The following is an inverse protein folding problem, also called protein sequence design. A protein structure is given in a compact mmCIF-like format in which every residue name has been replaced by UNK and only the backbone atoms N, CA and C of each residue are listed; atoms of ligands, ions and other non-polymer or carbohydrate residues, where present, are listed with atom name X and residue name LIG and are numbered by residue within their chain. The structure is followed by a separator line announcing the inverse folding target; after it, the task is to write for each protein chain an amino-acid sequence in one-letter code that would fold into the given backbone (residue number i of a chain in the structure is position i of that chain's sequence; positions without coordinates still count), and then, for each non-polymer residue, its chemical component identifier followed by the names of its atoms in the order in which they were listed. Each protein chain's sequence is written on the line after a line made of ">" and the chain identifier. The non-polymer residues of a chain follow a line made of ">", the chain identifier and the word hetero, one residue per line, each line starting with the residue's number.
data_IF_705591018793
#
_entry.id   IF_705591018793
#
_cell.length_a   1.000
_cell.length_b   1.000
_cell.length_c   1.000
_cell.angle_alpha   90.00
_cell.angle_beta   90.00
_cell.angle_gamma   90.00
#
_symmetry.space_group_name_H-M   'P 1'
#
loop_
_entity.id
_entity.type
_entity.pdbx_description
1 polymer ?
#
# COMPACT_ATOMS: atom_id res chain seq x y z
N UNK A 1 19.35 -38.45 3.47
CA UNK A 1 18.20 -37.32 4.22
C UNK A 1 18.06 -36.18 4.12
N UNK A 2 19.17 -35.59 4.56
CA UNK A 2 19.40 -34.06 4.74
C UNK A 2 19.47 -33.30 3.29
N UNK A 3 20.17 -34.44 2.64
CA UNK A 3 20.16 -33.51 1.59
C UNK A 3 18.58 -33.21 0.31
N UNK A 4 17.54 -34.24 0.59
CA UNK A 4 16.06 -34.30 -0.26
C UNK A 4 15.65 -33.35 0.97
N UNK A 5 15.87 -33.30 2.15
CA UNK A 5 15.37 -32.57 3.08
C UNK A 5 15.66 -30.78 2.45
N UNK A 6 16.80 -30.68 2.32
CA UNK A 6 17.54 -29.39 1.66
C UNK A 6 16.64 -28.87 0.55
N UNK A 7 16.31 -29.59 -0.48
CA UNK A 7 15.74 -29.86 -1.63
C UNK A 7 14.31 -29.14 -1.91
N UNK A 8 13.53 -30.08 -1.05
CA UNK A 8 12.43 -29.76 -0.56
C UNK A 8 12.21 -28.20 0.03
N UNK A 9 12.64 -28.19 0.80
CA UNK A 9 12.86 -26.82 1.56
C UNK A 9 12.92 -25.50 0.43
N UNK A 10 13.86 -25.71 -0.13
CA UNK A 10 14.21 -24.95 -1.20
C UNK A 10 13.38 -24.38 -2.22
N UNK A 11 12.89 -25.98 -2.63
CA UNK A 11 11.61 -25.67 -3.41
C UNK A 11 10.32 -24.60 -3.26
N UNK A 12 10.02 -24.88 -1.83
CA UNK A 12 8.76 -24.18 -1.14
C UNK A 12 9.51 -22.80 -1.25
N UNK A 13 10.82 -22.52 -0.87
CA UNK A 13 11.02 -21.25 -0.51
C UNK A 13 11.04 -20.39 -2.05
N UNK A 14 11.62 -21.20 -2.95
CA UNK A 14 11.41 -20.43 -4.20
C UNK A 14 10.37 -20.30 -4.81
N UNK A 15 9.15 -21.27 -4.41
CA UNK A 15 8.11 -20.51 -4.88
C UNK A 15 7.56 -19.30 -4.53
N UNK A 16 7.93 -19.41 -3.24
CA UNK A 16 7.28 -18.04 -2.79
C UNK A 16 8.00 -17.06 -2.95
N UNK A 17 9.23 -16.82 -3.07
CA UNK A 17 10.07 -15.53 -3.14
C UNK A 17 10.33 -15.14 -4.57
N UNK A 18 9.71 -16.41 -5.19
CA UNK A 18 8.88 -16.15 -7.39
C UNK A 18 7.69 -14.84 -6.93
N UNK A 19 6.79 -15.24 -6.06
CA UNK A 19 6.13 -14.84 -6.15
C UNK A 19 6.08 -13.39 -5.82
N UNK A 20 6.78 -12.99 -4.58
CA UNK A 20 7.51 -11.37 -4.40
C UNK A 20 8.28 -11.14 -5.43
N UNK A 21 9.10 -11.51 -6.29
CA UNK A 21 9.44 -11.33 -7.19
C UNK A 21 8.64 -10.62 -8.65
N UNK A 22 7.53 -11.53 -8.64
CA UNK A 22 6.24 -10.68 -9.60
C UNK A 22 5.97 -9.72 -9.18
N UNK A 23 5.26 -9.40 -7.58
CA UNK A 23 4.70 -8.28 -7.62
C UNK A 23 5.90 -7.08 -7.65
N UNK A 24 6.89 -7.07 -7.14
CA UNK A 24 7.98 -5.99 -7.82
C UNK A 24 8.43 -5.81 -9.02
N UNK A 25 7.99 -6.95 -10.04
CA UNK A 25 8.02 -6.32 -11.86
C UNK A 25 6.62 -6.16 -12.27
N UNK A 26 5.80 -6.27 -11.44
CA UNK A 26 4.51 -5.90 -11.44
C UNK A 26 4.40 -4.43 -11.44
N UNK A 27 5.00 -4.19 -10.02
CA UNK A 27 5.01 -2.67 -9.48
C UNK A 27 5.89 -1.78 -10.51
N UNK A 28 7.15 -2.12 -10.63
CA UNK A 28 8.08 -1.77 -11.87
C UNK A 28 7.68 -1.34 -13.30
N UNK A 29 6.86 -2.17 -13.58
CA UNK A 29 6.19 -2.15 -15.31
C UNK A 29 5.43 -1.39 -14.74
N UNK A 30 4.09 -0.98 -13.98
CA UNK A 30 3.16 -0.37 -13.67
C UNK A 30 3.96 1.22 -13.62
N UNK A 31 5.01 1.38 -13.02
CA UNK A 31 5.75 2.65 -12.81
C UNK A 31 6.68 3.25 -14.02
N UNK A 32 6.81 2.29 -14.67
CA UNK A 32 7.67 2.55 -16.22
C UNK A 32 6.55 3.04 -16.92
N UNK A 33 5.44 2.74 -17.40
CA UNK A 33 4.31 2.87 -18.00
C UNK A 33 3.63 4.28 -17.41
N UNK A 34 3.36 4.97 -16.52
CA UNK A 34 3.33 5.90 -15.44
C UNK A 34 4.22 7.23 -15.72
N UNK A 35 5.43 6.69 -15.59
CA UNK A 35 6.86 7.69 -16.32
C UNK A 35 6.16 9.21 -17.20
N UNK A 36 5.30 9.26 -18.43
CA UNK A 36 4.62 9.94 -19.16
C UNK A 36 3.41 10.80 -18.75
N UNK A 37 2.96 10.01 -18.22
CA UNK A 37 1.94 10.69 -16.99
C UNK A 37 2.08 11.44 -16.07
N UNK A 38 3.52 11.27 -15.58
CA UNK A 38 3.68 11.93 -13.98
C UNK A 38 2.80 11.22 -12.95
N UNK A 39 1.79 10.43 -12.95
CA UNK A 39 0.57 9.71 -12.10
C UNK A 39 0.68 8.65 -11.83
N UNK A 40 0.98 8.20 -11.16
CA UNK A 40 0.82 6.88 -10.32
C UNK A 40 -0.03 5.83 -10.00
N UNK A 41 -0.46 5.23 -10.59
CA UNK A 41 -2.11 4.28 -10.12
C UNK A 41 -2.33 3.91 -8.99
N UNK A 42 -1.27 3.75 -7.89
CA UNK A 42 -1.89 4.37 -6.37
C UNK A 42 -1.36 5.31 -5.63
N UNK A 43 -1.44 6.61 -6.19
CA UNK A 43 -1.75 7.78 -6.34
C UNK A 43 -3.28 8.10 -6.06
N UNK A 44 -3.56 9.19 -5.41
CA UNK A 44 -4.58 10.14 -5.04
C UNK A 44 -5.44 10.59 -6.13
N UNK A 45 -4.80 11.12 -7.17
CA UNK A 45 -4.93 11.88 -8.30
C UNK A 45 -5.29 11.26 -9.61
N UNK A 46 -5.47 10.35 -9.42
CA UNK A 46 -6.01 9.10 -10.58
C UNK A 46 -7.29 9.26 -11.04
N UNK A 47 -7.80 9.58 -12.03
CA UNK A 47 -9.04 9.13 -12.81
C UNK A 47 -9.86 7.82 -12.45
N UNK A 48 -10.98 8.49 -11.73
CA UNK A 48 -11.94 7.01 -11.28
C UNK A 48 -11.42 6.40 -10.17
N UNK A 49 -10.18 6.77 -9.28
CA UNK A 49 -9.85 6.56 -7.80
C UNK A 49 -11.50 7.35 -7.35
N UNK A 50 -12.18 6.87 -6.35
CA UNK A 50 -12.86 7.11 -5.26
C UNK A 50 -12.18 6.48 -4.17
N UNK A 51 -12.62 7.61 -3.15
CA UNK A 51 -12.17 7.74 -1.62
C UNK A 51 -13.05 6.88 -1.05
N UNK A 52 -12.97 5.70 -0.08
CA UNK A 52 -13.97 5.18 0.93
C UNK A 52 -15.15 6.22 1.65
N UNK A 53 -15.95 6.09 1.57
CA UNK A 53 -16.98 6.31 2.45
C UNK A 53 -16.54 6.63 4.32
N UNK A 54 -16.13 7.90 4.91
CA UNK A 54 -15.96 7.77 6.09
C UNK A 54 -16.99 7.92 6.93
N UNK A 55 -17.42 7.80 8.07
CA UNK A 55 -18.35 8.03 9.09
C UNK A 55 -17.57 8.55 9.99
N UNK A 56 -17.99 10.11 10.34
CA UNK A 56 -17.62 10.79 11.18
C UNK A 56 -19.40 11.18 12.17
N UNK A 57 -18.63 11.78 13.47
CA UNK A 57 -19.81 12.17 14.20
C UNK A 57 -19.45 13.05 15.12
N UNK A 58 -19.88 14.53 13.91
CA UNK A 58 -19.27 16.19 14.84
C UNK A 58 -20.68 15.87 15.61
N UNK A 59 -20.71 17.21 16.98
CA UNK A 59 -21.68 17.61 17.70
C UNK A 59 -22.68 18.24 16.98
N UNK A 60 -24.50 17.78 17.47
CA UNK A 60 -25.51 17.97 17.12
C UNK A 60 -25.30 19.67 16.75
N UNK A 61 -24.66 20.43 17.53
CA UNK A 61 -24.99 21.99 17.45
C UNK A 61 -24.37 22.76 16.03
N UNK A 62 -23.23 21.65 15.71
CA UNK A 62 -22.15 22.27 14.61
C UNK A 62 -22.32 21.46 13.48
N UNK A 63 -22.90 20.41 13.55
CA UNK A 63 -23.45 19.71 11.94
C UNK A 63 -23.64 20.29 10.82
N UNK A 64 -24.40 21.29 11.27
CA UNK A 64 -24.48 22.48 9.66
C UNK A 64 -24.18 23.26 8.47
N UNK A 65 -22.64 23.31 10.19
CA UNK A 65 -21.89 24.14 9.35
C UNK A 65 -20.81 23.85 8.44
N UNK A 66 -20.97 24.61 6.72
CA UNK A 66 -20.19 24.21 5.80
C UNK A 66 -19.00 24.33 6.10
N UNK A 67 -18.01 25.06 7.24
CA UNK A 67 -17.01 24.64 7.17
C UNK A 67 -16.11 23.26 8.47
N UNK A 68 -16.77 22.72 8.88
CA UNK A 68 -16.68 21.69 9.28
C UNK A 68 -15.82 20.19 8.61
N UNK A 69 -15.61 20.77 7.33
CA UNK A 69 -14.81 20.13 6.26
C UNK A 69 -14.13 21.19 5.52
N UNK A 70 -13.13 20.52 5.09
CA UNK A 70 -12.09 21.40 4.23
C UNK A 70 -12.79 21.25 2.53
N UNK A 71 -12.91 22.32 2.02
CA UNK A 71 -13.28 22.43 1.05
C UNK A 71 -12.31 21.92 -0.16
N UNK A 72 -10.86 21.77 0.08
CA UNK A 72 -9.71 21.34 -0.92
C UNK A 72 -10.00 20.03 -0.63
N UNK A 73 -9.70 18.91 0.60
CA UNK A 73 -9.43 18.16 0.66
C UNK A 73 -10.63 16.85 0.92
N UNK A 74 -11.60 17.88 1.67
CA UNK A 74 -12.76 16.97 2.00
C UNK A 74 -12.34 16.44 3.17
N UNK A 75 -11.61 16.59 3.60
CA UNK A 75 -11.20 15.90 5.45
C UNK A 75 -11.69 17.32 6.38
N UNK A 76 -12.20 16.76 8.11
CA UNK A 76 -12.26 17.57 8.35
C UNK A 76 -11.84 18.55 9.25
N UNK A 77 -12.10 19.50 9.46
CA UNK A 77 -11.03 21.13 9.71
C UNK A 77 -10.46 20.87 11.10
N UNK A 78 -9.31 20.96 11.02
CA UNK A 78 -8.64 20.72 12.10
C UNK A 78 -8.66 21.78 13.21
N UNK A 79 -9.37 22.56 12.88
CA UNK A 79 -9.80 23.74 13.89
C UNK A 79 -11.31 22.89 14.68
N UNK A 80 -11.97 22.60 14.35
CA UNK A 80 -13.05 21.57 15.43
C UNK A 80 -12.53 19.74 16.02
N UNK A 81 -11.47 19.74 15.08
CA UNK A 81 -11.11 18.05 15.58
C UNK A 81 -11.27 17.92 17.49
N UNK A 82 -12.02 18.53 18.17
CA UNK A 82 -12.52 18.82 19.60
C UNK A 82 -13.66 18.34 19.72
N UNK A 83 -14.81 18.73 18.29
CA UNK A 83 -16.47 18.43 18.41
C UNK A 83 -16.34 17.12 17.81
N UNK A 84 -15.20 16.51 17.20
CA UNK A 84 -16.01 15.35 16.47
C UNK A 84 -15.99 14.22 17.45
N UNK A 85 -16.55 13.30 17.80
CA UNK A 85 -16.61 12.23 18.76
C UNK A 85 -15.12 10.83 18.42
N UNK A 86 -14.31 11.01 19.63
CA UNK A 86 -13.90 10.14 19.29
C UNK A 86 -13.88 9.34 20.75
N UNK A 87 -13.55 7.87 20.84
CA UNK A 87 -13.92 6.90 21.97
C UNK A 87 -12.69 6.93 22.63
N UNK A 88 -13.04 7.30 24.10
CA UNK A 88 -11.79 6.94 25.04
C UNK A 88 -10.88 5.92 24.72
N UNK A 89 -11.34 4.52 24.41
CA UNK A 89 -10.48 3.49 24.64
C UNK A 89 -9.52 3.17 23.46
N UNK A 90 -9.15 3.68 22.49
CA UNK A 90 -8.26 3.82 21.00
C UNK A 90 -8.84 2.77 20.15
N UNK A 91 -10.16 2.19 20.27
CA UNK A 91 -11.38 1.25 19.40
C UNK A 91 -11.83 2.09 18.52
N UNK A 92 -11.49 1.68 17.20
CA UNK A 92 -12.23 2.38 16.71
C UNK A 92 -13.67 1.71 16.56
N UNK A 93 -14.68 2.65 16.47
CA UNK A 93 -16.50 2.46 16.46
C UNK A 93 -16.64 0.84 15.73
N UNK A 94 -17.04 -0.22 16.22
CA UNK A 94 -17.67 -0.76 15.46
C UNK A 94 -18.67 -0.23 14.26
N UNK A 95 -18.34 -0.30 13.28
CA UNK A 95 -19.53 0.14 12.14
C UNK A 95 -20.89 0.10 12.44
N UNK A 96 -21.24 -0.93 13.24
CA UNK A 96 -22.55 -1.77 13.22
C UNK A 96 -22.92 -1.71 14.91
N UNK A 97 -22.27 -0.84 15.85
CA UNK A 97 -22.36 -0.97 16.75
C UNK A 97 -22.77 0.54 17.33
N UNK A 98 -22.63 1.80 17.18
CA UNK A 98 -23.22 3.12 17.37
C UNK A 98 -23.88 3.78 16.54
N UNK A 99 -24.95 3.44 15.89
CA UNK A 99 -26.29 4.12 15.12
C UNK A 99 -25.95 5.41 15.51
N UNK A 100 -26.53 5.90 16.85
CA UNK A 100 -26.24 7.19 17.02
C UNK A 100 -25.46 7.05 18.67
N UNK A 101 -24.74 8.19 18.85
CA UNK A 101 -24.30 8.49 20.28
C UNK A 101 -24.89 10.10 20.02
N UNK A 102 -25.36 9.86 21.55
CA UNK A 102 -25.78 10.85 22.17
C UNK A 102 -25.42 12.43 22.18
N UNK A 103 -25.99 13.18 21.41
CA UNK A 103 -25.32 14.68 21.03
C UNK A 103 -24.42 15.01 20.13
N UNK A 104 -24.31 13.58 19.04
CA UNK A 104 -23.79 14.08 17.80
C UNK A 104 -24.55 13.09 16.82
N UNK A 105 -24.32 13.74 15.66
CA UNK A 105 -25.02 13.34 14.11
C UNK A 105 -23.96 12.50 13.66
N UNK A 106 -24.55 12.00 13.12
CA UNK A 106 -23.90 10.74 12.01
C UNK A 106 -23.98 11.56 10.74
N UNK A 107 -22.33 11.35 9.83
CA UNK A 107 -22.37 12.18 8.70
C UNK A 107 -21.31 11.21 8.00
N UNK A 108 -21.71 10.76 6.86
CA UNK A 108 -21.15 10.00 5.55
C UNK A 108 -20.37 11.53 4.99
N UNK A 109 -19.14 11.45 4.97
CA UNK A 109 -18.25 11.96 3.72
C UNK A 109 -17.16 11.52 3.15
N UNK A 110 -16.95 11.36 1.90
CA UNK A 110 -16.25 11.09 0.96
C UNK A 110 -15.44 12.40 0.79
N UNK A 111 -14.34 12.39 1.04
CA UNK A 111 -13.13 13.02 1.34
C UNK A 111 -12.49 13.34 -0.71
N UNK A 112 -11.69 14.36 -0.96
CA UNK A 112 -11.89 14.18 -2.14
C UNK A 112 -9.96 14.10 -1.94
N UNK A 113 -9.20 13.90 -0.89
CA UNK A 113 -7.90 13.51 -0.58
C UNK A 113 -7.92 12.32 0.53
N UNK A 114 -7.77 11.34 -0.21
CA UNK A 114 -7.57 10.01 0.75
C UNK A 114 -6.11 10.13 1.55
N UNK A 115 -6.43 9.86 3.22
CA UNK A 115 -4.71 9.76 3.51
C UNK A 115 -4.57 8.42 3.64
N UNK A 116 -3.59 8.23 2.62
CA UNK A 116 -2.42 6.94 2.75
C UNK A 116 -3.47 5.96 2.61
N UNK A 117 -4.11 5.26 1.83
CA UNK A 117 -5.18 4.47 1.39
C UNK A 117 -4.99 3.91 -0.16
N UNK A 118 -5.15 4.34 -0.92
CA UNK A 118 -4.38 4.58 -2.40
C UNK A 118 -3.70 3.41 -2.60
N UNK A 119 -2.53 3.52 -2.08
CA UNK A 119 -1.81 2.28 -2.19
C UNK A 119 -2.48 0.93 -1.70
N UNK A 120 -2.58 0.97 -0.06
CA UNK A 120 -3.55 -0.11 0.08
C UNK A 120 -4.95 -0.96 -0.91
N UNK A 121 -5.43 0.34 -1.17
CA UNK A 121 -6.55 -0.52 -2.17
C UNK A 121 -5.87 -0.41 -3.58
N UNK A 122 -5.35 -0.25 -4.33
CA UNK A 122 -4.53 -0.77 -5.08
C UNK A 122 -3.81 -1.88 -5.17
N UNK A 123 -3.41 -2.32 -4.00
CA UNK A 123 -2.79 -3.62 -3.55
C UNK A 123 -3.86 -5.23 -3.78
N UNK A 124 -5.11 -4.47 -3.04
CA UNK A 124 -5.67 -5.04 -1.97
C UNK A 124 -6.99 -5.57 -3.78
N UNK A 125 -7.31 -4.51 -4.40
CA UNK A 125 -7.91 -4.63 -5.91
C UNK A 125 -7.61 -4.84 -7.12
N UNK A 126 -6.37 -4.26 -6.88
CA UNK A 126 -5.92 -4.11 -8.93
C UNK A 126 -4.54 -5.39 -8.78
N UNK A 127 -3.99 -5.78 -7.77
CA UNK A 127 -2.72 -6.27 -7.67
C UNK A 127 -2.86 -7.95 -6.80
N UNK A 128 -3.57 -8.04 -6.02
CA UNK A 128 -3.93 -9.35 -5.43
C UNK A 128 -5.08 -9.98 -6.08
N UNK A 129 -6.34 -8.94 -6.50
CA UNK A 129 -7.84 -9.42 -6.42
C UNK A 129 -8.37 -9.95 -4.97
N UNK A 130 -7.97 -9.85 -3.90
CA UNK A 130 -8.51 -10.48 -2.51
C UNK A 130 -9.75 -11.01 -2.60
N UNK A 131 -9.40 -12.73 -2.48
CA UNK A 131 -10.95 -13.19 -2.56
C UNK A 131 -12.03 -12.75 -0.92
N UNK A 132 -12.93 -12.81 -1.07
CA UNK A 132 -13.57 -13.05 0.02
C UNK A 132 -13.29 -14.05 1.34
N UNK A 133 -12.86 -15.14 1.12
CA UNK A 133 -11.99 -16.23 1.88
C UNK A 133 -11.27 -17.05 1.14
N UNK A 134 -10.40 -18.37 2.12
CA UNK A 134 -10.14 -18.98 1.46
C UNK A 134 -10.39 -19.84 0.78
N UNK A 135 -11.65 -20.47 1.02
CA UNK A 135 -12.45 -21.66 -0.14
C UNK A 135 -12.95 -20.93 -1.38
N UNK A 136 -12.74 -19.18 -1.53
CA UNK A 136 -13.10 -18.80 -3.01
C UNK A 136 -11.76 -18.83 -3.13
N UNK A 137 -10.83 -19.29 -4.34
CA UNK A 137 -9.82 -18.99 -4.86
C UNK A 137 -9.57 -17.74 -5.85
N UNK A 138 -11.11 -17.67 -6.41
CA UNK A 138 -11.04 -16.39 -7.20
C UNK A 138 -10.96 -16.22 -8.61
N UNK A 139 -10.25 -15.58 -9.35
CA UNK A 139 -9.79 -15.41 -10.91
C UNK A 139 -8.55 -15.10 -10.57
N UNK A 140 -7.94 -15.44 -12.04
CA UNK A 140 -6.57 -15.42 -12.18
C UNK A 140 -6.30 -13.77 -12.43
N UNK A 141 -5.49 -13.08 -12.12
CA UNK A 141 -5.09 -11.95 -12.51
C UNK A 141 -3.91 -11.76 -13.72
N UNK A 142 -4.58 -11.81 -14.81
CA UNK A 142 -3.57 -11.78 -16.15
C UNK A 142 -2.57 -10.85 -16.23
N UNK A 143 -2.36 -9.47 -15.80
CA UNK A 143 -1.25 -8.97 -15.38
C UNK A 143 0.02 -9.74 -14.41
N UNK A 144 -0.67 -10.39 -13.26
CA UNK A 144 -0.11 -11.13 -12.51
C UNK A 144 0.72 -12.27 -13.10
N UNK A 145 0.27 -12.83 -13.51
CA UNK A 145 0.63 -14.15 -14.29
C UNK A 145 1.81 -13.49 -15.30
N UNK A 146 1.68 -12.81 -16.11
CA UNK A 146 2.76 -12.26 -16.75
C UNK A 146 4.13 -11.65 -16.19
N UNK A 147 3.42 -11.29 -15.16
CA UNK A 147 4.81 -10.80 -14.39
C UNK A 147 5.83 -11.92 -13.63
N UNK A 148 4.98 -13.10 -13.67
CA UNK A 148 5.18 -14.37 -12.60
C UNK A 148 6.11 -15.28 -13.26
N UNK A 149 5.56 -15.15 -14.46
CA UNK A 149 6.02 -15.58 -16.12
C UNK A 149 7.66 -15.16 -16.39
N UNK A 150 7.59 -13.89 -16.61
CA UNK A 150 8.38 -12.76 -16.37
C UNK A 150 9.84 -13.35 -15.69
N UNK A 151 9.52 -13.32 -14.15
CA UNK A 151 10.23 -13.26 -13.35
C UNK A 151 10.97 -15.03 -13.36
N UNK A 152 10.50 -16.19 -13.44
CA UNK A 152 10.93 -17.67 -13.50
C UNK A 152 11.95 -17.37 -14.82
N UNK A 153 11.66 -16.50 -15.92
CA UNK A 153 12.34 -16.06 -17.08
C UNK A 153 13.57 -15.85 -16.49
N UNK A 154 13.40 -14.29 -15.53
CA UNK A 154 14.80 -14.12 -14.97
C UNK A 154 16.03 -14.38 -14.31
N UNK A 155 15.18 -15.46 -13.70
CA UNK A 155 15.85 -16.09 -12.17
C UNK A 155 16.42 -17.22 -13.26
N UNK A 156 16.08 -17.60 -14.31
CA UNK A 156 16.31 -18.97 -15.25
C UNK A 156 17.59 -18.52 -16.13
N UNK A 157 17.54 -16.94 -16.62
CA UNK A 157 18.74 -16.53 -17.37
C UNK A 157 19.69 -16.16 -16.60
N UNK A 158 19.54 -15.75 -15.40
CA UNK A 158 20.96 -15.81 -14.32
C UNK A 158 21.57 -16.73 -13.91
N UNK A 159 20.72 -17.70 -13.52
CA UNK A 159 21.12 -19.01 -13.30
C UNK A 159 22.10 -19.86 -14.61
N UNK A 160 21.36 -19.63 -15.59
CA UNK A 160 21.59 -20.83 -17.13
C UNK A 160 23.05 -20.56 -16.99
N UNK A 161 23.79 -19.47 -17.02
CA UNK A 161 25.68 -18.98 -17.51
C UNK A 161 26.36 -19.94 -16.30
N UNK A 162 25.63 -20.27 -15.23
CA UNK A 162 26.60 -20.57 -14.00
C UNK A 162 26.93 -19.32 -13.45
N UNK A 163 27.82 -20.19 -12.10
CA UNK A 163 28.34 -19.20 -11.46
C UNK A 163 29.10 -17.84 -11.94
N UNK A 164 29.75 -18.37 -13.23
CA UNK A 164 30.67 -17.11 -13.70
C UNK A 164 29.53 -15.74 -14.01
N UNK A 165 28.26 -16.27 -14.43
CA UNK A 165 27.49 -15.04 -15.04
C UNK A 165 26.91 -14.77 -13.95
N UNK A 166 26.57 -15.15 -13.27
CA UNK A 166 25.41 -14.84 -11.37
C UNK A 166 26.15 -14.18 -11.07
N UNK A 167 27.54 -14.29 -10.79
CA UNK A 167 28.45 -13.35 -10.04
C UNK A 167 28.64 -12.08 -10.55
N UNK A 168 28.43 -11.87 -12.45
CA UNK A 168 28.77 -10.53 -12.57
C UNK A 168 26.99 -9.67 -11.76
N UNK A 169 26.19 -10.13 -12.58
CA UNK A 169 25.02 -9.97 -11.70
C UNK A 169 24.78 -9.64 -10.32
N UNK A 170 25.12 -10.27 -9.48
CA UNK A 170 25.67 -10.35 -7.90
C UNK A 170 26.60 -8.84 -7.32
N UNK A 171 26.98 -8.49 -8.42
CA UNK A 171 28.15 -7.03 -8.17
C UNK A 171 26.48 -6.32 -8.33
N UNK A 172 25.72 -6.10 -9.17
CA UNK A 172 25.32 -4.89 -9.52
C UNK A 172 23.71 -5.18 -8.38
N UNK A 173 23.40 -6.82 -8.30
CA UNK A 173 22.00 -6.71 -7.32
C UNK A 173 22.32 -6.48 -5.85
N UNK A 174 23.51 -6.75 -5.63
CA UNK A 174 24.05 -6.57 -3.96
C UNK A 174 24.10 -5.31 -3.91
N UNK A 175 24.74 -4.23 -4.79
CA UNK A 175 25.19 -2.88 -4.78
C UNK A 175 23.90 -1.44 -4.78
N UNK A 176 23.35 -2.20 -5.67
CA UNK A 176 21.57 -1.05 -6.07
C UNK A 176 21.33 -0.68 -5.14
N UNK A 177 20.44 -1.84 -3.63
CA UNK A 177 19.86 -1.37 -2.95
C UNK A 177 20.50 -0.44 -1.69
N UNK A 178 21.96 -0.15 -1.31
CA UNK A 178 22.79 0.56 -0.84
C UNK A 178 22.66 1.76 -2.03
N UNK A 179 22.99 1.90 -2.86
CA UNK A 179 22.33 3.54 -3.26
C UNK A 179 21.06 3.83 -3.46
N UNK A 180 20.06 2.59 -3.40
CA UNK A 180 18.78 3.48 -3.12
C UNK A 180 18.62 4.07 -1.48
N UNK A 181 18.87 3.16 -0.83
CA UNK A 181 18.50 3.52 0.97
C UNK A 181 19.82 4.56 0.95
N UNK A 182 20.62 4.62 0.70
CA UNK A 182 21.18 6.42 0.43
C UNK A 182 20.33 7.31 0.40
N UNK A 183 19.45 7.19 -1.53
CA UNK A 183 18.90 7.91 -1.73
C UNK A 183 17.33 8.25 -1.08
N UNK A 184 16.90 7.06 -0.43
CA UNK A 184 15.80 7.15 0.40
C UNK A 184 16.31 7.92 1.69
N UNK A 185 17.71 7.94 1.96
CA UNK A 185 17.80 8.57 3.35
C UNK A 185 18.25 9.91 3.44
N UNK A 186 18.77 10.67 1.92
CA UNK A 186 18.52 11.64 1.68
C UNK A 186 17.56 12.76 1.78
N UNK A 187 16.80 11.97 1.25
CA UNK A 187 14.91 11.77 0.80
C UNK A 187 14.25 12.13 2.33
N UNK A 188 14.48 11.11 3.08
CA UNK A 188 13.64 11.38 4.22
C UNK A 188 14.45 12.25 5.04
N UNK A 189 15.51 12.82 5.17
CA UNK A 189 16.07 13.72 6.52
C UNK A 189 15.34 15.27 5.35
N UNK A 190 15.41 14.94 4.42
CA UNK A 190 14.71 16.87 3.93
C UNK A 190 13.17 16.55 4.19
N UNK A 191 12.65 15.58 4.41
CA UNK A 191 10.99 16.16 4.11
C UNK A 191 10.97 16.63 5.64
N UNK A 192 9.53 17.59 5.71
CA UNK A 192 9.41 18.21 6.75
C UNK A 192 8.85 17.49 7.89
N UNK A 193 8.99 17.89 9.20
CA UNK A 193 8.67 17.05 10.27
C UNK A 193 9.15 15.35 10.41
N UNK A 194 9.98 14.96 9.70
CA UNK A 194 11.13 13.68 9.80
C UNK A 194 11.22 12.94 11.24
N UNK A 195 11.99 14.34 11.93
CA UNK A 195 11.89 14.30 13.59
C UNK A 195 10.91 13.42 14.12
N UNK A 196 9.73 13.74 13.79
CA UNK A 196 8.69 12.79 14.82
C UNK A 196 8.72 11.73 14.51
N UNK A 197 8.95 10.92 13.39
CA UNK A 197 9.29 9.73 13.01
C UNK A 197 10.35 8.84 13.76
N UNK A 198 11.38 9.91 13.92
CA UNK A 198 12.34 9.02 14.55
C UNK A 198 12.62 9.23 15.84
N UNK A 199 11.79 9.99 16.50
CA UNK A 199 11.22 10.34 17.99
C UNK A 199 10.70 8.72 18.52
N UNK A 200 9.66 8.50 17.96
CA UNK A 200 9.16 7.53 17.98
C UNK A 200 10.20 5.98 17.93
N UNK A 201 10.89 6.03 16.95
CA UNK A 201 11.64 4.69 16.39
C UNK A 201 12.73 4.75 17.71
N UNK A 202 13.38 5.69 18.40
CA UNK A 202 14.75 5.60 19.96
C UNK A 202 13.58 5.90 21.03
#
# INVERSE_FOLDING_TARGET
>A
GVGLSATICTFFVSLYYNVILAWTIYYLGRTIISIPTGLLPWSHEVPGFTCPEVVLFPRANISDRADLFDNTTGLFNSFYRGDFWCPDNNKLPDYMSAPTVPGFVRQIVVPTECPARAAVRFWETQVLQQSSGMDVIGGFNGGLVVAYTLAWLMVYFIVFQGVGSSGKVVYVTALLPYVALFAFFVRAITLPNAWVGLKFFL
#
